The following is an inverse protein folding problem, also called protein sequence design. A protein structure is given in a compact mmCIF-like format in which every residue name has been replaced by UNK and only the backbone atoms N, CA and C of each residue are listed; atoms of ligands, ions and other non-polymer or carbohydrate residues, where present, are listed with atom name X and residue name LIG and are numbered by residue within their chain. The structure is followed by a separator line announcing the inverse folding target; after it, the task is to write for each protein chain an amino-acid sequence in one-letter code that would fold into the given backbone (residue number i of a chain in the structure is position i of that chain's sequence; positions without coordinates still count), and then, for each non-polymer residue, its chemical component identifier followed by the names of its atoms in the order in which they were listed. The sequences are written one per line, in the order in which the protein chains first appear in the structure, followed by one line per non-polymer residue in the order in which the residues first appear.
data_IF_871687949003
#
_entry.id   IF_871687949003
#
_cell.length_a   1.000
_cell.length_b   1.000
_cell.length_c   1.000
_cell.angle_alpha   90.00
_cell.angle_beta   90.00
_cell.angle_gamma   90.00
#
_symmetry.space_group_name_H-M   'P 1'
#
loop_
_entity.id
_entity.type
_entity.pdbx_description
1 polymer ?
#
# COMPACT_ATOMS: atom_id res chain seq x y z
N UNK A 1 20.04 -4.85 -48.08
CA UNK A 1 20.21 -5.01 -47.28
C UNK A 1 20.44 -3.63 -46.11
N UNK A 2 20.47 -2.11 -46.47
CA UNK A 2 20.14 -1.38 -45.55
C UNK A 2 18.85 -1.15 -45.04
N UNK A 3 17.85 -1.52 -45.81
CA UNK A 3 15.76 -1.19 -45.25
C UNK A 3 16.12 -2.36 -44.20
N UNK A 4 16.53 -3.24 -44.48
CA UNK A 4 16.68 -4.81 -43.13
C UNK A 4 17.35 -4.25 -42.08
N UNK A 5 18.24 -3.47 -41.99
CA UNK A 5 19.09 -3.47 -41.04
C UNK A 5 18.44 -2.51 -40.19
N UNK A 6 17.56 -1.36 -40.92
CA UNK A 6 16.36 -0.45 -39.88
C UNK A 6 15.19 -0.94 -39.16
N UNK A 7 14.80 -1.98 -39.74
CA UNK A 7 13.73 -2.96 -39.68
C UNK A 7 14.13 -3.55 -38.09
N UNK A 8 15.34 -4.25 -38.41
CA UNK A 8 15.44 -5.03 -36.85
C UNK A 8 15.81 -3.80 -35.65
N UNK A 9 16.33 -2.87 -36.19
CA UNK A 9 16.36 -1.97 -35.14
C UNK A 9 14.97 -1.10 -34.31
N UNK A 10 14.21 -1.44 -35.11
CA UNK A 10 12.53 -0.90 -34.86
C UNK A 10 12.20 -1.91 -33.72
N UNK A 11 12.25 -3.08 -34.46
CA UNK A 11 11.73 -4.27 -33.43
C UNK A 11 12.63 -4.44 -31.67
N UNK A 12 13.64 -3.95 -31.69
CA UNK A 12 14.11 -4.24 -30.43
C UNK A 12 13.62 -3.30 -29.62
N UNK A 13 12.99 -2.10 -29.71
CA UNK A 13 13.09 -1.14 -29.02
C UNK A 13 11.59 -1.82 -28.19
N UNK A 14 10.78 -2.94 -28.77
CA UNK A 14 9.37 -3.07 -28.34
C UNK A 14 9.81 -4.03 -26.80
N UNK A 15 10.74 -4.36 -26.59
CA UNK A 15 10.81 -5.15 -25.40
C UNK A 15 11.27 -4.80 -23.93
N UNK A 16 11.04 -3.54 -23.91
CA UNK A 16 11.32 -2.90 -22.76
C UNK A 16 9.76 -3.13 -21.79
N UNK A 17 9.30 -3.27 -21.52
CA UNK A 17 8.19 -3.48 -20.56
C UNK A 17 9.19 -4.55 -19.29
N UNK A 18 9.74 -3.40 -18.65
CA UNK A 18 10.21 -3.82 -17.28
C UNK A 18 9.07 -3.58 -16.64
N UNK A 19 8.43 -4.56 -16.13
CA UNK A 19 7.47 -4.22 -15.20
C UNK A 19 8.13 -4.43 -13.57
N UNK A 20 7.97 -3.66 -13.37
CA UNK A 20 8.46 -2.81 -11.73
C UNK A 20 7.76 -3.43 -10.68
N UNK A 21 7.60 -4.77 -10.68
CA UNK A 21 7.04 -5.13 -9.77
C UNK A 21 8.02 -4.70 -8.40
N UNK A 22 7.68 -3.84 -7.31
CA UNK A 22 8.16 -3.03 -5.96
C UNK A 22 7.86 -4.36 -5.44
N UNK A 23 9.08 -5.63 -5.63
CA UNK A 23 9.24 -6.54 -4.62
C UNK A 23 9.30 -5.93 -3.04
N UNK A 24 8.00 -5.96 -2.19
CA UNK A 24 7.96 -5.35 -1.18
C UNK A 24 9.11 -6.59 -0.22
N UNK A 25 10.20 -6.47 -0.69
CA UNK A 25 11.18 -7.20 -0.02
C UNK A 25 11.64 -6.49 1.28
N UNK A 26 10.77 -6.19 2.61
CA UNK A 26 10.93 -5.79 3.87
C UNK A 26 11.66 -6.70 5.23
N UNK A 27 12.74 -6.80 5.40
CA UNK A 27 12.95 -8.02 6.12
C UNK A 27 12.84 -7.91 7.42
N UNK A 28 11.89 -6.25 7.70
CA UNK A 28 11.12 -6.66 9.58
C UNK A 28 9.71 -7.25 8.73
N UNK A 29 9.06 -7.08 8.07
CA UNK A 29 7.75 -7.56 7.48
C UNK A 29 7.74 -8.37 6.82
N UNK A 30 6.51 -9.88 8.10
CA UNK A 30 6.36 -10.98 7.12
C UNK A 30 5.47 -10.78 5.73
N UNK A 31 5.47 -11.71 4.80
CA UNK A 31 5.03 -11.14 3.79
C UNK A 31 3.59 -12.11 3.73
N UNK A 32 2.44 -11.88 5.00
CA UNK A 32 1.20 -12.57 5.09
C UNK A 32 -0.25 -12.25 3.34
N UNK A 33 -0.46 -13.39 3.52
CA UNK A 33 -1.55 -13.72 2.55
C UNK A 33 -2.59 -12.83 3.22
N UNK A 34 -3.06 -11.56 2.43
CA UNK A 34 -4.37 -10.81 2.38
C UNK A 34 -5.25 -10.80 1.44
N UNK A 35 -6.80 -11.29 2.11
CA UNK A 35 -7.96 -10.97 0.97
C UNK A 35 -9.24 -10.48 2.22
N UNK A 36 -9.43 -9.33 2.26
CA UNK A 36 -10.11 -8.87 3.21
C UNK A 36 -11.40 -7.35 1.92
N UNK A 37 -12.10 -7.84 2.44
CA UNK A 37 -13.60 -7.08 1.84
C UNK A 37 -14.27 -6.21 2.50
N UNK A 38 -14.26 -5.12 2.90
CA UNK A 38 -14.91 -4.19 3.38
C UNK A 38 -15.95 -3.42 2.68
N UNK A 39 -17.67 -2.96 3.57
CA UNK A 39 -18.45 -2.08 2.98
C UNK A 39 -18.44 -0.70 3.88
N UNK A 40 -17.97 0.05 3.16
CA UNK A 40 -18.48 1.77 3.32
C UNK A 40 -19.50 1.89 3.69
N UNK A 41 -20.32 1.15 3.47
CA UNK A 41 -22.14 1.48 4.54
C UNK A 41 -22.06 1.13 5.56
N UNK A 42 -21.33 0.24 6.64
CA UNK A 42 -21.20 0.07 7.78
C UNK A 42 -20.63 1.55 8.52
N UNK A 43 -21.17 1.38 9.25
CA UNK A 43 -20.68 2.67 10.46
C UNK A 43 -18.80 2.95 10.82
N UNK A 44 -18.72 1.57 10.78
CA UNK A 44 -17.17 1.90 11.12
C UNK A 44 -16.25 1.81 10.15
N UNK A 45 -16.86 2.01 8.69
CA UNK A 45 -15.91 2.13 7.72
C UNK A 45 -16.45 3.85 6.48
N UNK A 46 -17.57 3.85 7.05
CA UNK A 46 -18.13 5.12 6.28
C UNK A 46 -17.39 6.55 6.56
N UNK A 47 -16.35 6.60 6.88
CA UNK A 47 -15.56 7.85 7.09
C UNK A 47 -14.72 7.60 5.90
N UNK A 48 -14.45 6.64 5.04
CA UNK A 48 -13.95 6.45 4.18
C UNK A 48 -14.70 6.90 2.63
N UNK A 49 -15.31 7.27 2.64
CA UNK A 49 -16.42 8.06 1.76
C UNK A 49 -16.27 9.70 1.82
N UNK A 50 -14.79 9.75 2.36
CA UNK A 50 -14.85 11.10 2.47
C UNK A 50 -13.02 11.46 2.32
N UNK A 51 -12.72 12.35 1.06
CA UNK A 51 -11.21 12.40 1.17
C UNK A 51 -10.37 12.59 2.53
N UNK A 52 -9.19 12.00 2.40
CA UNK A 52 -8.18 11.97 3.38
C UNK A 52 -8.45 11.71 4.82
N UNK A 53 -9.32 10.41 4.67
CA UNK A 53 -9.64 9.69 5.56
C UNK A 53 -9.40 8.45 5.55
N UNK A 54 -9.02 7.72 6.61
CA UNK A 54 -8.67 6.11 6.71
C UNK A 54 -9.14 5.77 7.77
N UNK A 55 -9.31 4.32 7.83
CA UNK A 55 -9.55 3.54 9.37
C UNK A 55 -8.47 2.04 9.47
N UNK A 56 -8.11 1.85 10.46
CA UNK A 56 -7.73 0.75 11.05
C UNK A 56 -8.31 -0.58 10.85
N UNK A 57 -8.42 -1.05 9.71
CA UNK A 57 -9.02 -2.94 9.94
C UNK A 57 -8.19 -4.27 10.80
N UNK A 58 -8.59 -3.98 12.01
CA UNK A 58 -7.61 -5.14 12.87
C UNK A 58 -7.78 -6.50 12.07
N UNK A 59 -6.22 -7.45 12.79
CA UNK A 59 -6.79 -9.25 12.40
C UNK A 59 -5.88 -9.21 11.09
N UNK A 60 -5.76 -8.72 10.33
CA UNK A 60 -5.33 -8.60 8.93
C UNK A 60 -3.82 -8.45 8.59
N UNK A 61 -2.99 -8.59 7.91
CA UNK A 61 -2.25 -8.75 7.43
C UNK A 61 -1.06 -8.56 9.03
N UNK A 62 0.18 -8.26 9.22
CA UNK A 62 0.88 -8.10 9.99
C UNK A 62 0.44 -7.63 11.75
N UNK A 63 -0.37 -6.28 11.72
CA UNK A 63 -0.32 -5.41 12.60
C UNK A 63 -1.98 -4.81 11.68
N UNK A 64 -3.21 -5.10 11.03
CA UNK A 64 -3.80 -4.50 10.47
C UNK A 64 -3.92 -3.90 9.39
N UNK A 65 -4.49 -3.50 8.48
CA UNK A 65 -4.59 -2.86 7.29
C UNK A 65 -5.33 -1.82 7.64
N UNK A 66 -4.31 -0.28 7.07
CA UNK A 66 -4.71 0.46 6.85
C UNK A 66 -5.31 0.96 5.65
N UNK A 67 -6.95 1.61 5.83
CA UNK A 67 -7.51 1.60 4.00
C UNK A 67 -7.28 3.41 4.16
N UNK A 68 -6.72 4.41 3.41
CA UNK A 68 -7.07 5.61 3.66
C UNK A 68 -7.46 5.62 1.70
N UNK A 69 -8.90 6.83 2.09
CA UNK A 69 -8.89 7.59 0.74
C UNK A 69 -8.03 8.62 0.24
N UNK A 70 -7.60 8.56 -0.89
CA UNK A 70 -6.75 9.80 -1.13
C UNK A 70 -7.13 10.49 -2.48
N UNK A 71 -8.59 10.36 -2.62
CA UNK A 71 -9.55 11.53 -3.85
C UNK A 71 -9.44 10.77 -4.81
N UNK A 72 -8.65 10.08 -5.38
CA UNK A 72 -8.15 9.35 -6.67
C UNK A 72 -8.57 8.04 -6.56
N UNK A 73 -8.92 7.53 -5.12
CA UNK A 73 -8.80 6.20 -4.75
C UNK A 73 -8.52 5.66 -3.60
N UNK A 74 -8.10 4.82 -3.24
CA UNK A 74 -8.01 4.12 -2.47
C UNK A 74 -6.47 3.32 -1.93
N UNK A 75 -6.03 3.88 -0.62
CA UNK A 75 -4.59 3.23 -0.61
C UNK A 75 -4.43 2.29 0.62
N UNK A 76 -4.10 1.28 0.59
CA UNK A 76 -4.09 -0.19 1.68
C UNK A 76 -2.60 -0.40 2.13
N UNK A 77 -2.67 0.00 3.15
CA UNK A 77 -0.90 -0.06 3.64
C UNK A 77 -1.44 -1.57 4.81
N UNK A 78 -0.21 -1.99 5.24
CA UNK A 78 -0.09 -2.96 6.27
C UNK A 78 0.36 -1.82 7.60
N UNK A 79 -0.58 -2.19 8.89
CA UNK A 79 -0.29 -1.40 10.44
C UNK A 79 1.05 -1.49 11.07
N UNK A 80 1.68 -2.16 10.25
CA UNK A 80 2.97 -2.74 11.31
C UNK A 80 3.98 -1.68 10.92
N UNK A 81 4.73 -1.12 11.91
CA UNK A 81 6.07 0.04 11.81
C UNK A 81 6.94 -0.66 10.50
N UNK A 82 7.40 -0.16 9.34
CA UNK A 82 8.03 -0.79 8.66
C UNK A 82 9.48 -0.91 8.53
N UNK A 83 9.97 -0.57 9.57
CA UNK A 83 11.57 0.07 10.23
C UNK A 83 11.66 -0.23 11.25
N UNK A 84 10.73 -1.42 11.87
CA UNK A 84 10.98 -2.03 12.95
C UNK A 84 10.40 -3.36 12.83
N UNK A 85 11.22 -4.52 14.09
CA UNK A 85 10.73 -5.66 14.00
C UNK A 85 9.43 -5.92 14.37
N UNK A 86 8.64 -6.52 13.40
CA UNK A 86 7.05 -6.71 13.99
C UNK A 86 6.75 -7.09 15.07
N UNK A 87 7.35 -7.90 16.35
CA UNK A 87 6.80 -7.78 17.60
C UNK A 87 7.44 -7.14 18.98
N UNK A 88 8.14 -5.73 17.90
CA UNK A 88 9.03 -5.11 18.52
C UNK A 88 7.50 -3.65 19.06
N UNK A 89 6.99 -3.23 18.11
CA UNK A 89 6.25 -2.10 18.13
C UNK A 89 4.41 -2.99 18.02
N UNK A 90 4.13 -2.05 18.78
CA UNK A 90 2.40 -2.12 18.29
C UNK A 90 1.61 -1.54 16.84
N UNK A 91 1.06 -1.86 16.69
CA UNK A 91 0.00 -1.27 15.23
C UNK A 91 0.41 0.52 15.25
N UNK A 92 0.34 0.82 14.16
CA UNK A 92 0.24 2.53 13.66
C UNK A 92 -0.64 2.92 14.28
N UNK A 93 -0.73 4.23 14.36
CA UNK A 93 -1.74 5.36 14.75
C UNK A 93 -1.98 6.08 13.41
N UNK A 94 -3.33 6.55 13.04
CA UNK A 94 -3.73 7.55 11.64
C UNK A 94 -3.55 8.36 12.37
N UNK A 95 -2.58 9.95 12.24
CA UNK A 95 -3.04 11.16 12.94
C UNK A 95 -2.99 11.96 11.45
N UNK A 96 -4.14 12.50 10.69
CA UNK A 96 -4.85 13.21 9.75
C UNK A 96 -4.71 11.83 8.31
N UNK A 97 -3.60 12.37 7.64
CA UNK A 97 -2.74 11.83 6.40
C UNK A 97 -1.68 11.22 6.69
N UNK A 98 -1.38 10.75 7.52
CA UNK A 98 -0.27 10.35 8.00
C UNK A 98 -0.75 8.89 9.09
N UNK A 99 0.56 7.96 8.73
CA UNK A 99 0.51 6.55 9.97
C UNK A 99 1.58 6.71 10.81
N UNK A 100 1.74 7.04 11.79
CA UNK A 100 2.41 7.65 12.63
C UNK A 100 2.91 5.88 13.76
N UNK A 101 4.17 5.47 13.37
CA UNK A 101 4.97 4.36 14.21
C UNK A 101 4.81 5.16 15.74
N UNK A 102 4.14 3.86 16.31
CA UNK A 102 4.16 3.77 18.03
C UNK A 102 5.97 4.07 18.74
N UNK A 103 7.02 2.84 18.01
CA UNK A 103 8.22 2.89 18.96
C UNK A 103 9.06 4.09 18.80
N UNK A 104 9.35 4.49 17.38
CA UNK A 104 10.30 5.96 16.77
C UNK A 104 9.25 7.13 16.62
N UNK A 105 8.06 7.04 16.61
CA UNK A 105 7.49 8.37 15.88
C UNK A 105 7.45 8.53 13.99
N UNK A 106 8.21 8.10 13.52
CA UNK A 106 8.11 7.81 12.49
C UNK A 106 6.65 8.12 11.49
N UNK A 107 6.60 9.51 10.86
CA UNK A 107 5.47 9.90 10.60
C UNK A 107 5.10 8.97 8.75
N UNK A 108 4.43 8.60 8.53
CA UNK A 108 4.35 7.98 7.04
C UNK A 108 3.03 8.39 6.47
N UNK A 109 3.44 9.42 5.04
CA UNK A 109 2.13 10.08 4.32
C UNK A 109 1.23 9.02 3.53
N UNK A 110 -0.01 8.64 3.79
CA UNK A 110 -0.75 7.62 3.36
C UNK A 110 -1.19 7.71 2.04
N UNK A 111 -0.39 8.76 1.59
CA UNK A 111 -0.64 9.00 -0.13
C UNK A 111 0.20 8.49 -0.46
N UNK A 112 1.22 8.37 -0.12
CA UNK A 112 2.62 7.85 -1.31
C UNK A 112 2.94 6.73 -0.10
N UNK A 113 2.92 6.15 1.50
CA UNK A 113 3.83 5.35 1.81
C UNK A 113 5.09 5.42 2.28
N UNK A 114 5.25 6.75 2.17
CA UNK A 114 6.71 6.97 2.35
C UNK A 114 7.24 7.96 3.79
N UNK A 115 8.08 7.93 4.40
CA UNK A 115 8.32 8.24 6.15
C UNK A 115 9.72 8.85 5.92
N UNK A 116 10.62 8.86 4.88
CA UNK A 116 11.88 9.41 5.04
C UNK A 116 12.91 8.11 5.41
N UNK A 117 12.24 7.24 5.57
CA UNK A 117 13.23 5.94 6.53
C UNK A 117 13.40 4.72 5.25
N UNK A 118 14.33 4.10 5.29
CA UNK A 118 15.10 3.19 4.17
C UNK A 118 14.15 2.11 3.66
N UNK A 119 12.67 1.78 4.06
CA UNK A 119 11.33 1.03 4.00
C UNK A 119 10.23 1.70 3.95
N UNK A 120 9.10 1.93 2.86
CA UNK A 120 8.42 2.68 3.13
C UNK A 120 7.19 1.69 3.55
N UNK A 121 6.11 1.97 3.90
CA UNK A 121 4.85 1.06 4.52
C UNK A 121 4.27 0.37 3.10
N UNK A 122 4.22 -1.10 3.79
CA UNK A 122 4.14 -2.51 3.10
C UNK A 122 2.79 -1.95 2.49
N UNK A 123 2.61 -1.77 1.01
CA UNK A 123 1.24 -1.08 0.11
C UNK A 123 0.68 -2.59 -0.12
N UNK A 124 -0.67 -2.85 -0.33
CA UNK A 124 -1.68 -4.08 -0.64
C UNK A 124 -1.94 -3.24 -1.83
N UNK A 125 -2.94 -4.75 -2.62
CA UNK A 125 -3.48 -3.79 -4.04
C UNK A 125 -5.13 -3.61 -3.81
N UNK A 126 -5.49 -2.92 -4.30
CA UNK A 126 -6.81 -2.41 -4.04
C UNK A 126 -8.10 -2.42 -5.19
N UNK A 127 -9.00 -3.00 -5.12
CA UNK A 127 -10.01 -2.67 -6.24
C UNK A 127 -11.65 -2.71 -5.27
N UNK A 128 -12.36 -1.53 -5.97
CA UNK A 128 -12.99 -0.82 -5.67
C UNK A 128 -14.46 -1.41 -6.84
N UNK A 129 -15.30 -2.01 -5.90
CA UNK A 129 -16.96 -2.19 -6.48
C UNK A 129 -18.05 -1.72 -5.44
N UNK A 130 -18.83 -0.58 -5.88
CA UNK A 130 -19.66 0.20 -5.67
C UNK A 130 -19.20 0.85 -4.20
N UNK A 131 -20.08 0.22 -3.30
CA UNK A 131 -19.51 1.04 -1.66
C UNK A 131 -18.54 -0.24 -1.56
N UNK A 132 -17.85 -1.28 -1.80
CA UNK A 132 -17.33 -2.62 -1.35
C UNK A 132 -15.60 -2.22 -1.61
N UNK A 133 -14.42 -1.95 -1.04
CA UNK A 133 -13.13 -2.37 -1.00
C UNK A 133 -12.77 -3.40 -0.94
N UNK A 134 -12.11 -4.07 -1.84
CA UNK A 134 -11.37 -5.21 -1.64
C UNK A 134 -9.55 -5.14 -1.52
N UNK A 135 -9.17 -5.38 -0.75
CA UNK A 135 -7.28 -5.57 -0.30
C UNK A 135 -7.01 -6.92 -0.27
N UNK A 136 -6.46 -6.62 -0.75
CA UNK A 136 -5.55 -8.18 -1.42
C UNK A 136 -4.16 -8.25 -1.58
N UNK A 137 -3.45 -9.32 -1.68
CA UNK A 137 -1.43 -9.11 -2.21
C UNK A 137 -1.56 -9.86 -3.36
#
# INVERSE_FOLDING_TARGET
MKKICLLILFVSVLLSCSDSERSNKNPYLPNYSVNLSIDMNLPAYSNLKFVSNGVIVPNNGAKGIIIFNAGSGYNAFDAACPNQDVNSCVAMTIDGINAVCSCDKTSYSLFTGLGGKDYPLKQYKVQVSGTVIHVYN
#
